data_IF_893989108406
#
_entry.id   IF_893989108406
#
_cell.length_a   1.000
_cell.length_b   1.000
_cell.length_c   1.000
_cell.angle_alpha   90.00
_cell.angle_beta   90.00
_cell.angle_gamma   90.00
#
_symmetry.space_group_name_H-M   'P 1'
#
loop_
_entity.id
_entity.type
_entity.pdbx_description
1 polymer ?
#
# COMPACT_ATOMS: atom_id res chain seq x y z
N UNK A 1 -34.50 -14.35 -6.62
CA UNK A 1 -34.57 -15.53 -7.48
C UNK A 1 -33.31 -15.98 -7.06
N UNK A 2 -32.85 -17.36 -7.26
CA UNK A 2 -31.85 -18.28 -6.83
C UNK A 2 -31.26 -19.09 -7.96
N UNK A 3 -29.55 -18.81 -8.36
CA UNK A 3 -29.30 -19.29 -8.90
C UNK A 3 -28.51 -19.98 -8.90
N UNK A 4 -27.47 -21.07 -9.44
CA UNK A 4 -26.60 -22.31 -8.76
C UNK A 4 -24.91 -21.62 -8.69
N UNK A 5 -24.46 -21.41 -7.81
CA UNK A 5 -23.25 -20.84 -7.86
C UNK A 5 -22.28 -21.02 -8.99
N UNK A 6 -22.07 -21.76 -9.65
CA UNK A 6 -21.36 -21.90 -11.25
C UNK A 6 -21.85 -21.04 -12.03
N UNK A 7 -23.58 -21.27 -12.16
CA UNK A 7 -24.40 -20.38 -13.28
C UNK A 7 -24.16 -18.86 -13.10
N UNK A 8 -24.33 -18.68 -11.58
CA UNK A 8 -23.60 -17.25 -11.64
C UNK A 8 -22.60 -16.73 -11.55
N UNK A 9 -21.20 -17.63 -11.59
CA UNK A 9 -19.80 -17.48 -11.91
C UNK A 9 -19.94 -17.11 -13.29
N UNK A 10 -20.55 -17.93 -14.32
CA UNK A 10 -20.61 -17.83 -15.51
C UNK A 10 -21.11 -16.24 -15.85
N UNK A 11 -21.77 -15.92 -15.38
CA UNK A 11 -22.68 -14.54 -15.80
C UNK A 11 -21.68 -13.00 -15.16
N UNK A 12 -21.51 -13.53 -14.43
CA UNK A 12 -20.63 -12.34 -13.54
C UNK A 12 -19.09 -12.63 -14.60
N UNK A 13 -18.09 -13.78 -14.92
CA UNK A 13 -17.74 -14.02 -15.70
C UNK A 13 -17.89 -12.88 -17.34
N UNK A 14 -18.83 -13.12 -18.08
CA UNK A 14 -19.22 -12.95 -18.92
C UNK A 14 -19.22 -10.98 -18.97
N UNK A 15 -19.65 -10.76 -18.07
CA UNK A 15 -20.01 -9.16 -17.69
C UNK A 15 -18.79 -8.53 -17.50
N UNK A 16 -17.32 -9.18 -17.03
CA UNK A 16 -16.38 -8.54 -16.59
C UNK A 16 -15.30 -8.89 -18.16
N UNK A 17 -15.43 -9.94 -18.87
CA UNK A 17 -14.83 -9.57 -19.95
C UNK A 17 -14.90 -8.23 -20.75
N UNK A 18 -13.74 -8.11 -21.25
CA UNK A 18 -13.04 -7.02 -21.87
C UNK A 18 -12.87 -5.58 -20.79
N UNK A 19 -13.07 -6.24 -19.27
CA UNK A 19 -12.60 -4.84 -18.85
C UNK A 19 -11.76 -5.39 -17.70
N UNK A 20 -11.96 -6.32 -17.36
CA UNK A 20 -10.44 -6.87 -16.49
C UNK A 20 -9.55 -7.93 -17.02
N UNK A 21 -8.09 -8.28 -16.43
CA UNK A 21 -7.41 -8.76 -17.14
C UNK A 21 -7.50 -10.28 -17.04
N UNK A 22 -8.28 -11.03 -15.76
CA UNK A 22 -8.57 -12.35 -15.81
C UNK A 22 -10.14 -12.18 -15.29
N UNK A 23 -11.44 -12.61 -15.96
CA UNK A 23 -12.62 -12.37 -15.69
C UNK A 23 -13.11 -13.25 -15.09
N UNK A 24 -12.60 -14.78 -15.49
CA UNK A 24 -13.23 -15.71 -14.38
C UNK A 24 -12.59 -15.96 -13.44
N UNK A 25 -11.29 -15.02 -12.42
CA UNK A 25 -10.68 -15.05 -11.20
C UNK A 25 -11.54 -14.07 -10.90
N UNK A 26 -11.09 -12.65 -11.46
CA UNK A 26 -12.12 -11.84 -10.94
C UNK A 26 -13.65 -12.29 -10.05
N UNK A 27 -14.65 -12.80 -11.26
CA UNK A 27 -15.68 -13.45 -10.95
C UNK A 27 -15.74 -14.20 -9.79
N UNK A 28 -15.01 -15.34 -9.55
CA UNK A 28 -14.25 -15.91 -8.50
C UNK A 28 -14.21 -15.42 -6.82
N UNK A 29 -13.29 -14.23 -7.27
CA UNK A 29 -12.78 -13.56 -5.97
C UNK A 29 -13.76 -12.98 -5.40
N UNK A 30 -15.03 -12.18 -6.29
CA UNK A 30 -15.98 -11.02 -5.75
C UNK A 30 -16.69 -11.81 -4.98
N UNK A 31 -17.43 -13.36 -5.66
CA UNK A 31 -18.27 -14.14 -5.09
C UNK A 31 -17.88 -14.86 -3.91
N UNK A 32 -16.25 -15.35 -3.76
CA UNK A 32 -15.61 -15.67 -2.48
C UNK A 32 -15.83 -14.35 -1.48
N UNK A 33 -15.66 -13.38 -1.95
CA UNK A 33 -15.35 -12.25 -0.94
C UNK A 33 -16.84 -11.85 -0.14
N UNK A 34 -17.66 -11.90 -1.20
CA UNK A 34 -18.90 -11.54 -0.86
C UNK A 34 -19.77 -12.97 0.30
N UNK A 35 -19.36 -13.79 -0.38
CA UNK A 35 -20.17 -15.02 0.41
C UNK A 35 -19.76 -15.29 1.56
N UNK A 36 -18.20 -14.82 2.13
CA UNK A 36 -17.09 -15.09 2.83
C UNK A 36 -16.63 -16.44 3.01
N UNK A 37 -16.26 -16.78 1.68
CA UNK A 37 -15.87 -18.17 1.25
C UNK A 37 -14.56 -18.03 0.80
N UNK A 38 -13.75 -19.20 1.19
CA UNK A 38 -12.82 -19.88 0.48
C UNK A 38 -12.91 -20.23 -0.61
N UNK A 39 -11.56 -20.99 -1.42
CA UNK A 39 -11.71 -21.52 -2.49
C UNK A 39 -11.84 -23.10 -2.39
N UNK A 40 -11.43 -23.49 -1.32
CA UNK A 40 -12.36 -24.85 -1.29
C UNK A 40 -13.71 -25.38 -1.49
N UNK A 41 -14.46 -24.57 -0.47
CA UNK A 41 -16.22 -24.14 -0.50
C UNK A 41 -16.16 -24.17 -2.27
N UNK A 42 -15.92 -23.06 -2.72
CA UNK A 42 -16.04 -22.63 -4.16
C UNK A 42 -15.95 -23.99 -5.38
N UNK A 43 -14.99 -24.33 -4.83
CA UNK A 43 -14.92 -25.67 -5.95
C UNK A 43 -15.82 -26.82 -5.55
N UNK A 44 -15.64 -27.19 -4.61
CA UNK A 44 -16.61 -27.94 -4.02
C UNK A 44 -18.42 -28.03 -3.44
N UNK A 45 -18.95 -26.73 -3.94
CA UNK A 45 -20.51 -26.39 -3.40
C UNK A 45 -20.90 -25.57 -4.75
N UNK A 46 -20.65 -26.16 -5.96
CA UNK A 46 -21.09 -25.34 -7.07
C UNK A 46 -22.36 -25.32 -7.52
N UNK A 47 -23.09 -26.14 -6.76
CA UNK A 47 -24.49 -26.37 -6.95
C UNK A 47 -25.13 -25.84 -5.84
N UNK A 48 -24.66 -25.14 -4.88
CA UNK A 48 -25.36 -24.35 -3.61
C UNK A 48 -26.09 -23.21 -4.63
N UNK A 49 -27.29 -22.78 -4.05
CA UNK A 49 -27.98 -21.73 -4.39
C UNK A 49 -27.90 -20.08 -3.88
N UNK A 50 -27.40 -19.56 -4.64
CA UNK A 50 -26.99 -18.06 -4.43
C UNK A 50 -28.40 -17.18 -4.46
N UNK A 51 -29.09 -15.82 -3.78
CA UNK A 51 -29.66 -15.42 -3.88
C UNK A 51 -28.82 -14.29 -5.13
N UNK A 52 -29.55 -14.42 -6.32
CA UNK A 52 -29.11 -13.17 -7.83
C UNK A 52 -29.27 -11.82 -7.26
N UNK A 53 -30.96 -12.01 -6.14
CA UNK A 53 -31.39 -10.79 -6.40
C UNK A 53 -31.37 -9.94 -5.03
N UNK A 54 -30.21 -10.52 -4.67
CA UNK A 54 -29.94 -9.40 -3.41
C UNK A 54 -29.22 -8.20 -4.00
N UNK A 55 -29.59 -7.23 -3.36
CA UNK A 55 -28.77 -5.69 -3.74
C UNK A 55 -27.92 -5.32 -3.36
N UNK A 56 -27.00 -6.05 -2.56
CA UNK A 56 -25.68 -5.89 -2.41
C UNK A 56 -24.45 -6.57 -3.28
N UNK A 57 -25.42 -7.69 -3.48
CA UNK A 57 -24.57 -8.60 -4.43
C UNK A 57 -24.63 -8.11 -6.37
N UNK A 58 -25.96 -7.41 -6.27
CA UNK A 58 -25.89 -6.54 -7.71
C UNK A 58 -25.15 -5.53 -7.69
N UNK A 59 -24.65 -4.77 -6.76
CA UNK A 59 -24.15 -3.60 -6.66
C UNK A 59 -22.56 -3.72 -6.52
N UNK A 60 -22.16 -4.90 -6.33
CA UNK A 60 -20.64 -5.25 -6.27
C UNK A 60 -20.62 -5.82 -7.78
N UNK A 61 -21.50 -6.41 -8.58
CA UNK A 61 -21.50 -6.83 -9.81
C UNK A 61 -21.36 -5.34 -11.18
N UNK A 62 -21.95 -4.82 -10.54
CA UNK A 62 -22.28 -3.89 -11.24
C UNK A 62 -21.30 -2.71 -11.25
N UNK A 63 -20.71 -2.20 -10.10
CA UNK A 63 -19.77 -2.29 -10.03
C UNK A 63 -18.06 -2.63 -10.35
N UNK A 64 -17.75 -3.70 -10.19
CA UNK A 64 -16.93 -4.53 -10.94
C UNK A 64 -16.67 -4.17 -11.96
N UNK A 65 -18.20 -4.58 -13.05
CA UNK A 65 -18.51 -4.41 -14.57
C UNK A 65 -17.58 -2.92 -14.80
N UNK A 66 -18.05 -1.90 -13.95
CA UNK A 66 -17.09 -0.58 -14.20
C UNK A 66 -15.47 -0.44 -13.86
N UNK A 67 -14.96 -1.51 -13.82
CA UNK A 67 -13.76 -1.72 -13.29
C UNK A 67 -13.09 -1.06 -12.14
N UNK A 68 -14.44 -1.07 -10.56
CA UNK A 68 -14.24 -0.38 -9.69
C UNK A 68 -13.13 -1.63 -8.90
N UNK A 69 -11.99 -1.37 -7.65
CA UNK A 69 -11.55 -2.27 -7.41
C UNK A 69 -11.99 -3.37 -6.54
N UNK A 70 -12.12 -4.23 -6.59
CA UNK A 70 -12.72 -5.63 -5.62
C UNK A 70 -12.23 -5.30 -3.57
N UNK A 71 -10.89 -4.80 -3.79
CA UNK A 71 -10.76 -4.20 -2.52
C UNK A 71 -11.51 -3.48 -1.82
N UNK A 72 -11.59 -2.24 -2.73
CA UNK A 72 -13.34 -1.35 -2.44
C UNK A 72 -14.56 -1.90 -2.17
N UNK A 73 -14.89 -3.00 -2.63
CA UNK A 73 -16.06 -3.46 -2.69
C UNK A 73 -15.67 -4.42 -1.16
N UNK A 74 -15.10 -5.07 -0.87
CA UNK A 74 -14.97 -5.79 0.21
C UNK A 74 -14.42 -5.21 1.63
N UNK A 75 -13.83 -4.07 1.09
CA UNK A 75 -13.26 -3.12 1.92
C UNK A 75 -12.19 -3.96 2.50
N UNK A 76 -11.41 -4.52 2.17
CA UNK A 76 -10.45 -5.95 2.57
C UNK A 76 -9.39 -6.02 1.70
N UNK A 77 -8.16 -6.12 2.19
CA UNK A 77 -6.76 -6.26 1.37
C UNK A 77 -6.14 -7.44 1.84
N UNK A 78 -5.59 -8.78 1.53
CA UNK A 78 -4.65 -9.62 2.56
C UNK A 78 -3.47 -8.59 1.83
N UNK A 79 -2.40 -8.85 2.80
CA UNK A 79 -0.99 -8.35 2.92
C UNK A 79 -0.10 -8.72 4.26
N UNK A 80 0.98 -9.18 3.61
CA UNK A 80 1.83 -10.13 4.84
C UNK A 80 1.43 -11.10 5.60
N UNK A 81 0.22 -11.87 4.73
CA UNK A 81 -0.22 -13.19 5.58
C UNK A 81 -1.42 -12.35 6.23
N UNK A 82 -1.67 -11.19 6.26
CA UNK A 82 -3.02 -10.25 7.08
C UNK A 82 -4.14 -9.91 6.78
N UNK A 83 -5.14 -9.49 7.09
CA UNK A 83 -6.12 -8.59 6.60
C UNK A 83 -6.11 -7.38 7.11
N UNK A 84 -6.23 -6.62 5.86
CA UNK A 84 -6.78 -5.03 6.49
C UNK A 84 -7.45 -4.79 5.48
N UNK A 85 -8.60 -3.33 6.48
CA UNK A 85 -9.21 -2.82 6.41
C UNK A 85 -8.64 -1.82 5.38
N UNK A 86 -9.49 -1.35 3.57
CA UNK A 86 -9.09 -0.34 3.03
C UNK A 86 -10.64 0.03 2.15
N UNK A 87 -10.60 1.22 2.22
CA UNK A 87 -11.24 1.97 1.53
C UNK A 87 -10.86 3.17 0.45
N UNK A 88 -11.87 4.01 -0.16
CA UNK A 88 -11.32 4.72 -1.35
C UNK A 88 -10.33 6.63 -0.61
N UNK A 89 -10.07 6.77 0.17
CA UNK A 89 -9.41 7.30 1.16
C UNK A 89 -7.76 6.90 1.53
N UNK A 90 -7.66 5.64 0.91
CA UNK A 90 -5.73 5.60 0.97
C UNK A 90 -6.10 4.26 -0.20
N UNK A 91 -4.51 4.48 -0.82
CA UNK A 91 -4.27 3.72 -1.50
C UNK A 91 -4.53 2.16 -1.44
N UNK A 92 -4.31 1.15 -2.32
CA UNK A 92 -4.81 -0.12 -2.35
C UNK A 92 -3.54 -0.71 -1.85
N UNK A 93 -3.21 -1.40 -0.82
CA UNK A 93 -1.73 -1.65 -0.89
C UNK A 93 -1.50 -2.73 -1.85
N UNK A 94 0.23 -2.59 -2.51
CA UNK A 94 0.36 -3.55 -3.56
C UNK A 94 1.35 -4.75 -3.13
N UNK A 95 1.29 -5.58 -3.85
CA UNK A 95 2.55 -7.09 -3.19
C UNK A 95 3.48 -6.44 -3.03
N UNK A 96 4.50 -5.56 -3.86
CA UNK A 96 5.54 -4.86 -4.28
C UNK A 96 6.25 -3.68 -2.82
N UNK A 97 5.11 -3.37 -2.30
CA UNK A 97 5.31 -3.06 -0.79
C UNK A 97 5.72 -3.96 0.33
N UNK A 98 5.30 -5.41 0.07
CA UNK A 98 6.03 -6.35 1.16
C UNK A 98 7.56 -6.55 1.02
N UNK A 99 8.44 -6.00 0.03
CA UNK A 99 9.60 -6.14 0.16
C UNK A 99 10.41 -4.72 1.09
N UNK A 100 9.05 -3.50 0.77
CA UNK A 100 9.79 -2.46 2.15
C UNK A 100 10.08 -2.85 3.06
N UNK A 101 8.92 -3.80 3.54
CA UNK A 101 9.05 -3.98 5.07
C UNK A 101 9.94 -4.60 4.63
N UNK A 102 10.44 -6.05 4.44
CA UNK A 102 11.50 -6.54 3.82
C UNK A 102 13.07 -6.14 4.35
N UNK A 103 13.27 -5.49 4.05
CA UNK A 103 14.38 -4.54 3.21
C UNK A 103 14.20 -3.60 5.07
N UNK A 104 13.35 -2.90 5.09
CA UNK A 104 13.32 -2.24 6.66
C UNK A 104 14.23 -3.21 7.65
N UNK A 105 13.62 -4.73 7.77
CA UNK A 105 13.60 -5.57 8.70
C UNK A 105 14.71 -6.17 8.56
N UNK A 106 15.63 -6.09 7.58
CA UNK A 106 16.72 -6.98 7.40
C UNK A 106 17.82 -5.60 7.96
N UNK A 107 17.90 -4.70 8.16
CA UNK A 107 18.58 -3.65 8.55
C UNK A 107 18.64 -2.76 9.69
N UNK A 108 17.79 -3.46 10.55
CA UNK A 108 17.31 -2.79 12.00
C UNK A 108 17.20 -4.09 12.99
N UNK A 109 18.09 -4.17 14.04
CA UNK A 109 17.64 -5.44 15.15
C UNK A 109 16.26 -5.06 16.14
N UNK A 110 15.55 -6.46 15.82
CA UNK A 110 14.21 -6.08 16.76
C UNK A 110 14.26 -5.57 17.76
N UNK A 111 15.30 -5.05 18.66
CA UNK A 111 15.02 -5.42 20.17
C UNK A 111 15.28 -3.92 20.15
N UNK A 112 15.41 -3.08 19.16
CA UNK A 112 16.66 -1.38 19.74
C UNK A 112 15.32 -0.64 19.66
N UNK A 113 15.61 -0.13 20.56
CA UNK A 113 14.12 1.26 20.63
C UNK A 113 15.27 1.88 19.84
N UNK A 114 13.79 2.43 19.10
CA UNK A 114 13.94 3.76 18.08
C UNK A 114 13.04 4.46 17.73
N UNK A 115 12.93 5.25 17.04
CA UNK A 115 11.92 6.11 16.24
C UNK A 115 12.24 5.79 15.02
N UNK A 116 10.98 5.05 14.29
CA UNK A 116 10.43 4.87 13.06
C UNK A 116 9.71 6.44 12.61
N UNK A 117 9.38 7.10 11.61
CA UNK A 117 8.56 7.59 11.01
C UNK A 117 8.31 7.17 9.37
N UNK A 118 6.98 7.35 9.30
CA UNK A 118 6.58 6.93 7.77
C UNK A 118 6.24 8.35 7.92
N UNK A 119 6.62 8.43 6.12
CA UNK A 119 5.39 9.59 5.43
C UNK A 119 4.81 9.10 4.27
N UNK A 120 3.31 9.51 4.05
CA UNK A 120 2.58 8.71 3.41
C UNK A 120 1.73 7.78 3.79
N UNK A 121 1.49 7.61 4.75
CA UNK A 121 1.00 6.28 5.42
C UNK A 121 0.26 5.30 5.18
N UNK A 122 -0.70 6.07 3.94
CA UNK A 122 -1.77 5.55 3.40
C UNK A 122 -2.99 4.75 4.56
N UNK A 123 -3.18 3.36 4.15
CA UNK A 123 -4.04 2.81 4.94
C UNK A 123 -2.93 2.08 6.14
N UNK A 124 -1.89 2.50 6.51
CA UNK A 124 -1.34 2.64 7.87
C UNK A 124 -0.13 1.05 7.69
N UNK A 125 -0.10 0.11 7.11
CA UNK A 125 0.26 -0.96 6.53
C UNK A 125 1.73 -1.04 6.67
N UNK A 126 2.34 -0.58 6.50
CA UNK A 126 4.09 -0.73 6.47
C UNK A 126 4.20 -0.41 8.12
N UNK A 127 3.43 0.69 8.37
CA UNK A 127 3.47 0.83 9.99
C UNK A 127 3.60 -0.23 11.23
N UNK A 128 2.29 -0.91 11.01
CA UNK A 128 1.34 -1.88 11.37
C UNK A 128 2.42 -2.76 11.48
N UNK A 129 2.95 -3.19 10.67
CA UNK A 129 3.76 -4.72 10.02
C UNK A 129 5.19 -4.65 10.87
N UNK A 130 5.69 -2.99 10.78
CA UNK A 130 6.96 -2.86 11.38
C UNK A 130 6.77 -2.95 12.67
N UNK A 131 5.67 -2.39 13.28
CA UNK A 131 5.29 -2.23 14.64
C UNK A 131 5.06 -3.45 15.51
N UNK A 132 4.72 -4.38 14.54
CA UNK A 132 4.68 -5.77 15.38
C UNK A 132 5.87 -6.73 15.01
N UNK A 133 6.87 -6.11 14.71
CA UNK A 133 8.22 -6.94 14.10
C UNK A 133 9.33 -6.48 14.90
N UNK A 134 9.05 -4.80 15.46
CA UNK A 134 9.93 -4.02 16.15
C UNK A 134 8.99 -3.79 17.58
N UNK A 135 9.18 -4.69 18.34
CA UNK A 135 8.16 -4.62 19.87
C UNK A 135 8.76 -3.56 20.44
N UNK A 136 9.94 -2.52 20.86
CA UNK A 136 10.35 -1.44 21.10
C UNK A 136 10.58 -0.25 20.77
N UNK A 137 10.35 -0.48 19.09
CA UNK A 137 10.26 0.95 18.32
C UNK A 137 8.61 1.19 18.78
N UNK A 138 9.11 2.90 18.22
CA UNK A 138 8.07 4.11 18.87
C UNK A 138 7.92 4.38 17.34
N UNK A 139 6.53 4.60 16.37
CA UNK A 139 6.18 4.75 15.35
C UNK A 139 5.47 6.66 15.30
N UNK A 140 5.40 6.95 14.59
CA UNK A 140 4.78 8.65 13.76
C UNK A 140 4.46 8.12 12.63
N UNK A 141 3.14 8.05 11.96
CA UNK A 141 2.95 7.93 11.33
C UNK A 141 1.84 9.06 10.44
N UNK A 142 2.99 10.03 9.11
CA UNK A 142 2.04 11.25 8.26
C UNK A 142 1.66 10.59 7.46
N UNK A 143 0.84 11.53 7.48
CA UNK A 143 0.07 11.61 5.98
C UNK A 143 -0.87 13.08 6.02
N UNK A 144 -0.67 13.87 4.22
CA UNK A 144 -1.43 14.63 4.24
C UNK A 144 -2.75 14.80 4.14
N UNK A 145 -3.25 13.30 3.68
CA UNK A 145 -4.97 12.96 3.18
C UNK A 145 -5.57 12.73 4.56
N UNK A 146 -6.33 13.34 5.51
CA UNK A 146 -6.88 13.18 6.60
C UNK A 146 -8.11 12.01 6.36
N UNK A 147 -8.30 11.78 5.35
CA UNK A 147 -9.09 10.41 5.01
C UNK A 147 -7.97 9.12 4.86
N UNK A 148 -6.84 8.94 4.34
CA UNK A 148 -6.16 7.94 4.43
C UNK A 148 -5.68 7.85 6.16
N UNK A 149 -5.25 8.81 7.33
CA UNK A 149 -5.59 8.13 8.72
C UNK A 149 -6.87 7.88 9.42
N UNK A 150 -8.01 8.44 8.42
CA UNK A 150 -9.04 7.72 9.31
C UNK A 150 -9.27 6.39 8.93
N UNK A 151 -8.48 5.56 7.60
CA UNK A 151 -8.61 4.30 7.37
C UNK A 151 -7.46 3.50 8.10
N UNK A 152 -5.98 4.35 8.18
CA UNK A 152 -5.09 3.85 9.27
C UNK A 152 -5.32 3.66 10.57
N UNK A 153 -6.06 4.31 11.26
CA UNK A 153 -6.22 4.72 12.45
C UNK A 153 -7.25 3.50 12.84
N UNK A 154 -8.13 3.36 11.59
CA UNK A 154 -9.00 1.63 11.74
C UNK A 154 -8.36 0.18 11.80
N UNK A 155 -7.24 0.61 11.27
CA UNK A 155 -5.99 -0.51 10.94
C UNK A 155 -5.56 -0.77 12.24
N UNK A 156 -4.96 0.42 12.65
CA UNK A 156 -4.18 0.49 13.91
C UNK A 156 -5.07 -0.16 15.36
N UNK A 157 -6.21 0.19 15.21
CA UNK A 157 -6.96 -0.06 16.27
C UNK A 157 -7.37 -1.53 16.12
N UNK A 158 -7.57 -2.08 15.56
CA UNK A 158 -7.85 -3.06 14.53
C UNK A 158 -6.77 -4.48 15.44
N UNK A 159 -4.95 -3.99 15.10
CA UNK A 159 -4.11 -4.46 15.69
C UNK A 159 -3.73 -4.48 16.78
N UNK A 160 -4.26 -3.38 17.78
CA UNK A 160 -4.37 -3.27 19.42
C UNK A 160 -3.02 -2.08 19.12
N UNK A 161 -2.73 -1.42 18.12
CA UNK A 161 -1.54 -0.63 18.24
C UNK A 161 -1.28 0.96 18.44
N UNK A 162 -2.29 0.91 19.19
CA UNK A 162 -2.14 2.89 19.67
C UNK A 162 -1.42 3.12 20.25
N UNK A 163 -0.89 2.54 21.50
CA UNK A 163 0.08 2.79 22.01
C UNK A 163 1.48 3.22 21.69
N UNK A 164 2.15 2.65 19.86
CA UNK A 164 3.25 2.67 19.73
C UNK A 164 3.04 2.91 18.34
N UNK A 165 2.04 3.49 17.69
CA UNK A 165 1.62 4.35 16.37
C UNK A 165 0.76 5.78 16.82
N UNK A 166 1.78 6.75 16.79
CA UNK A 166 0.68 7.87 16.70
C UNK A 166 0.82 8.27 15.05
N UNK A 167 -0.60 8.97 14.64
CA UNK A 167 -1.06 9.46 13.51
C UNK A 167 -1.16 10.97 13.39
N UNK A 168 -0.21 11.38 12.75
CA UNK A 168 -0.08 13.06 12.57
C UNK A 168 -0.54 13.55 11.31
N UNK A 169 -2.07 14.24 10.88
CA UNK A 169 -1.29 15.13 9.17
C UNK A 169 -0.74 16.08 9.35
N UNK A 170 -0.14 16.38 7.92
CA UNK A 170 1.09 17.27 7.91
C UNK A 170 1.49 16.69 5.95
N UNK A 171 2.47 17.49 5.98
CA UNK A 171 3.66 17.58 5.20
C UNK A 171 4.52 17.48 5.42
N UNK A 172 4.88 15.60 4.45
CA UNK A 172 6.44 15.28 5.03
C UNK A 172 6.51 15.36 6.18
N UNK A 173 7.50 15.82 6.94
CA UNK A 173 7.85 16.09 8.51
C UNK A 173 7.64 17.07 9.00
N UNK A 174 7.25 18.05 8.45
CA UNK A 174 6.38 19.45 9.00
C UNK A 174 5.94 19.27 10.66
N UNK A 175 5.14 17.91 11.11
CA UNK A 175 4.70 18.31 11.74
C UNK A 175 5.26 16.61 12.48
N UNK A 176 6.44 16.75 12.79
CA UNK A 176 7.63 15.85 13.37
C UNK A 176 8.68 16.85 13.61
N UNK A 177 8.71 16.99 15.13
CA UNK A 177 10.12 17.68 15.97
C UNK A 177 11.37 16.53 16.47
N UNK A 178 10.54 15.37 16.61
CA UNK A 178 11.48 14.10 17.07
C UNK A 178 12.46 14.18 16.38
N UNK A 179 13.88 13.43 16.99
CA UNK A 179 14.91 12.77 16.27
C UNK A 179 14.32 11.55 16.03
N UNK A 180 14.52 11.00 14.86
CA UNK A 180 13.83 10.29 13.63
C UNK A 180 15.23 9.52 13.68
N UNK A 181 15.14 8.49 13.74
CA UNK A 181 16.35 7.05 13.93
C UNK A 181 15.61 6.02 12.76
N UNK A 182 14.79 6.03 11.59
CA UNK A 182 14.35 5.61 10.99
C UNK A 182 13.14 6.19 9.91
N UNK A 183 13.25 6.75 8.65
CA UNK A 183 12.47 7.03 7.54
C UNK A 183 11.88 5.99 6.87
N UNK A 184 11.02 5.93 6.86
CA UNK A 184 10.26 4.96 5.95
C UNK A 184 9.39 5.92 4.89
N UNK A 185 8.97 5.50 3.48
CA UNK A 185 8.14 5.88 2.78
C UNK A 185 7.75 4.86 1.43
N UNK A 186 6.56 5.02 1.14
CA UNK A 186 6.21 4.48 -0.18
C UNK A 186 5.10 6.05 -0.93
N UNK A 187 6.02 6.87 -1.36
CA UNK A 187 5.50 8.17 -2.03
C UNK A 187 4.81 7.68 -3.28
N UNK A 188 3.99 8.67 -3.66
CA UNK A 188 3.52 8.89 -5.26
C UNK A 188 4.65 9.39 -5.65
N UNK A 189 4.64 8.38 -6.71
CA UNK A 189 6.42 8.11 -7.72
C UNK A 189 5.68 8.13 -9.03
N UNK A 190 4.70 8.43 -9.70
CA UNK A 190 3.69 8.13 -11.30
C UNK A 190 3.89 9.97 -11.18
N UNK A 191 4.42 10.01 -12.59
CA UNK A 191 4.32 11.58 -13.36
C UNK A 191 2.96 12.22 -13.89
N UNK A 192 2.73 13.43 -13.88
CA UNK A 192 1.06 13.85 -13.90
C UNK A 192 0.95 13.10 -15.64
N UNK A 193 1.53 13.43 -16.32
CA UNK A 193 1.13 12.66 -17.93
C UNK A 193 0.72 11.41 -18.19
N UNK A 194 1.47 10.59 -17.36
CA UNK A 194 1.51 8.94 -17.32
C UNK A 194 0.01 8.88 -17.26
N UNK A 195 -0.91 8.02 -18.47
CA UNK A 195 -1.71 7.20 -18.67
C UNK A 195 -1.95 6.56 -17.30
N UNK A 196 -3.29 6.64 -16.47
CA UNK A 196 -3.78 5.69 -15.30
C UNK A 196 -4.37 4.69 -16.24
N UNK A 197 -4.10 3.27 -15.50
CA UNK A 197 -4.84 2.11 -15.81
C UNK A 197 -6.26 2.66 -15.22
N UNK A 198 -7.76 1.66 -15.69
CA UNK A 198 -8.57 2.24 -15.34
C UNK A 198 -9.31 1.65 -13.94
N UNK A 199 -8.64 1.33 -13.39
CA UNK A 199 -9.14 0.54 -11.90
C UNK A 199 -8.32 1.71 -10.70
N UNK A 200 -6.86 2.29 -11.37
CA UNK A 200 -6.55 3.51 -10.96
C UNK A 200 -7.02 4.48 -11.01
N UNK A 201 -7.83 5.23 -11.60
CA UNK A 201 -9.29 6.13 -11.43
C UNK A 201 -9.60 6.07 -9.89
N UNK A 202 -9.88 5.29 -9.65
CA UNK A 202 -10.90 5.27 -8.62
C UNK A 202 -9.57 5.09 -7.28
N UNK A 203 -8.44 5.06 -7.31
CA UNK A 203 -7.48 4.98 -5.55
C UNK A 203 -7.45 6.97 -6.32
N UNK A 204 -7.03 6.78 -4.51
CA UNK A 204 -6.66 8.76 -4.16
C UNK A 204 -5.58 9.23 -5.05
N UNK A 205 -5.77 10.11 -5.90
CA UNK A 205 -4.89 11.05 -7.49
C UNK A 205 -3.56 11.56 -6.43
N UNK A 206 -3.64 12.06 -5.43
CA UNK A 206 -2.42 11.93 -4.26
C UNK A 206 -1.51 10.93 -3.33
N UNK A 207 -2.16 9.81 -4.07
CA UNK A 207 -1.49 8.46 -3.31
C UNK A 207 -0.58 7.98 -4.53
N UNK A 208 -1.23 8.56 -5.99
CA UNK A 208 -0.75 8.13 -6.98
C UNK A 208 0.60 8.97 -7.93
N UNK A 209 0.05 10.09 -8.13
CA UNK A 209 1.10 11.22 -8.79
C UNK A 209 2.41 11.80 -7.78
N UNK A 210 3.57 11.71 -8.23
CA UNK A 210 4.81 12.60 -7.44
C UNK A 210 5.29 14.20 -8.22
N UNK A 211 4.37 14.34 -8.96
CA UNK A 211 5.17 15.38 -9.72
C UNK A 211 4.69 15.61 -11.28
N UNK A 212 5.67 16.42 -12.00
CA UNK A 212 5.72 16.33 -13.73
C UNK A 212 6.57 15.51 -13.85
N UNK A 213 7.63 15.00 -13.35
CA UNK A 213 8.70 13.99 -13.72
C UNK A 213 8.38 12.73 -12.82
N UNK A 214 7.66 12.49 -11.12
CA UNK A 214 7.40 11.23 -10.26
C UNK A 214 8.17 11.72 -9.49
N UNK A 215 9.13 11.77 -9.13
CA UNK A 215 10.69 12.23 -8.05
C UNK A 215 10.71 13.14 -7.10
N UNK A 216 9.86 14.03 -7.16
CA UNK A 216 9.91 15.38 -6.55
C UNK A 216 9.28 15.01 -4.73
N UNK A 217 8.51 14.09 -4.87
CA UNK A 217 8.59 13.91 -3.51
C UNK A 217 9.78 13.33 -2.58
N UNK A 218 10.09 12.28 -3.90
CA UNK A 218 11.53 11.27 -3.41
C UNK A 218 12.38 12.37 -2.81
N UNK A 219 12.75 13.32 -3.71
CA UNK A 219 13.46 14.38 -3.39
C UNK A 219 13.12 15.43 -2.20
N UNK A 220 12.13 15.63 -2.16
CA UNK A 220 12.18 16.61 -0.43
C UNK A 220 12.19 15.56 0.46
N UNK A 221 12.08 14.25 0.11
CA UNK A 221 12.06 13.63 1.69
C UNK A 221 14.17 12.95 2.06
N UNK A 222 14.68 13.13 0.59
CA UNK A 222 16.05 12.87 0.50
C UNK A 222 16.67 14.60 1.23
N UNK A 223 15.90 15.55 1.03
CA UNK A 223 16.39 16.76 1.54
C UNK A 223 16.41 16.80 3.10
N UNK A 224 15.11 16.28 3.64
CA UNK A 224 14.50 15.77 4.73
C UNK A 224 15.78 14.96 5.73
N UNK A 225 15.86 14.42 4.66
CA UNK A 225 16.94 13.26 5.44
C UNK A 225 18.03 13.77 5.57
N UNK A 226 18.98 14.66 5.10
CA UNK A 226 20.23 15.04 5.28
C UNK A 226 19.84 16.78 5.90
N UNK A 227 18.81 17.23 5.90
CA UNK A 227 18.52 18.65 6.79
C UNK A 227 18.73 18.18 8.24
N UNK A 228 17.46 16.91 8.48
CA UNK A 228 17.27 16.30 9.98
C UNK A 228 18.48 15.49 10.44
N UNK A 229 18.95 15.16 9.82
CA UNK A 229 20.31 14.26 9.88
C UNK A 229 19.93 12.88 9.96
N UNK A 230 19.17 12.28 9.52
CA UNK A 230 18.26 11.03 9.46
C UNK A 230 19.59 10.32 8.88
N UNK A 231 19.57 9.24 9.91
CA UNK A 231 20.91 8.56 9.89
C UNK A 231 20.37 6.75 8.72
N UNK A 232 19.23 6.81 8.86
CA UNK A 232 18.32 5.13 7.81
C UNK A 232 17.37 5.96 7.35
N UNK A 233 16.98 5.42 5.62
CA UNK A 233 15.70 6.22 4.97
C UNK A 233 15.51 4.87 4.37
N UNK A 234 14.61 4.43 4.00
CA UNK A 234 13.93 3.44 3.14
C UNK A 234 13.09 3.28 2.84
N UNK A 235 13.04 3.57 1.28
CA UNK A 235 11.91 4.29 0.33
C UNK A 235 11.69 3.41 -1.00
N UNK A 236 10.38 3.29 -0.92
CA UNK A 236 10.27 2.63 -2.29
C UNK A 236 10.02 3.64 -3.24
N UNK A 237 10.25 3.48 -4.38
CA UNK A 237 10.26 3.87 -5.67
C UNK A 237 9.44 3.88 -7.05
N UNK A 238 9.87 4.25 -8.51
CA UNK A 238 9.24 3.87 -9.10
C UNK A 238 10.70 2.94 -10.03
N UNK A 239 10.22 1.98 -10.92
CA UNK A 239 10.76 1.20 -11.33
C UNK A 239 12.42 2.12 -12.26
N UNK A 240 12.07 3.09 -13.18
CA UNK A 240 12.65 3.77 -13.63
C UNK A 240 13.28 5.17 -13.06
N UNK A 241 13.26 5.22 -11.70
CA UNK A 241 14.12 6.37 -11.29
C UNK A 241 15.59 5.83 -10.07
N UNK A 242 15.71 4.63 -10.26
CA UNK A 242 16.80 4.41 -9.61
C UNK A 242 18.39 5.46 -10.18
N UNK A 243 18.54 5.93 -11.32
CA UNK A 243 19.84 6.96 -12.09
C UNK A 243 19.03 7.88 -11.38
N UNK A 244 17.99 8.92 -11.35
CA UNK A 244 17.58 9.63 -10.64
C UNK A 244 18.00 9.88 -9.11
N UNK A 245 17.99 9.14 -8.43
CA UNK A 245 18.08 8.84 -7.29
C UNK A 245 19.66 9.01 -7.06
N UNK A 246 20.17 8.15 -7.22
CA UNK A 246 21.65 8.29 -7.78
C UNK A 246 22.35 9.53 -7.89
N UNK A 247 21.86 10.09 -9.20
CA UNK A 247 21.93 11.53 -9.37
C UNK A 247 21.81 12.47 -8.58
N UNK A 248 20.69 12.42 -8.40
CA UNK A 248 20.49 13.54 -6.84
C UNK A 248 22.21 13.39 -5.86
N UNK A 249 21.16 12.08 -5.20
CA UNK A 249 22.78 11.84 -4.41
C UNK A 249 24.05 12.14 -4.19
N UNK A 250 24.42 12.64 -5.53
CA UNK A 250 26.48 12.78 -5.58
C UNK A 250 27.09 13.69 -5.11
N UNK A 251 25.53 15.01 -4.42
CA UNK A 251 26.00 16.08 -3.49
C UNK A 251 26.16 15.79 -2.43
N UNK A 252 25.98 14.92 -1.67
CA UNK A 252 26.03 14.68 -0.48
C UNK A 252 26.78 12.79 0.26
N UNK A 253 26.66 13.28 1.47
CA UNK A 253 27.65 12.53 2.03
C UNK A 253 27.02 11.33 1.98
N UNK A 254 27.40 9.96 1.65
CA UNK A 254 26.34 8.81 1.86
C UNK A 254 27.36 7.77 2.56
N UNK A 255 26.87 6.97 3.22
CA UNK A 255 27.76 5.60 3.80
C UNK A 255 27.61 4.76 3.16
N UNK A 256 26.09 4.20 2.65
CA UNK A 256 25.57 3.29 1.54
C UNK A 256 24.25 3.39 1.34
N UNK A 257 24.19 3.03 -0.40
CA UNK A 257 22.99 3.42 -1.28
C UNK A 257 22.81 1.70 -1.76
N UNK A 258 21.76 1.11 -1.22
CA UNK A 258 21.91 0.58 -1.43
C UNK A 258 20.16 -0.08 -2.06
N UNK A 259 19.72 -0.66 -3.75
CA UNK A 259 18.52 -0.58 -4.17
C UNK A 259 17.94 -2.15 -3.59
N UNK A 260 16.83 -2.44 -3.99
CA UNK A 260 16.34 -3.32 -4.01
C UNK A 260 15.36 -3.76 -5.41
N UNK A 261 15.19 -5.03 -5.49
CA UNK A 261 14.09 -5.59 -6.85
C UNK A 261 13.20 -6.30 -6.29
N UNK A 262 12.04 -6.06 -7.14
CA UNK A 262 10.56 -7.01 -7.05
C UNK A 262 11.24 -8.65 -7.56
N UNK A 263 10.46 -9.40 -7.41
CA UNK A 263 10.39 -10.80 -7.68
C UNK A 263 10.56 -11.09 -9.54
N UNK A 264 9.95 -9.55 -10.13
CA UNK A 264 10.45 -9.51 -11.79
C UNK A 264 11.22 -9.08 -12.14
N UNK A 265 12.12 -8.30 -11.44
CA UNK A 265 13.34 -8.28 -11.48
C UNK A 265 13.50 -6.82 -11.78
N UNK A 266 12.63 -5.96 -11.76
CA UNK A 266 12.56 -4.56 -11.58
C UNK A 266 13.06 -3.71 -10.21
N UNK A 267 13.61 -2.48 -10.59
CA UNK A 267 13.88 -2.04 -9.27
C UNK A 267 12.61 -1.48 -8.51
N UNK A 268 12.74 -1.52 -7.28
CA UNK A 268 11.47 -1.01 -5.60
C UNK A 268 11.63 -0.12 -5.47
N UNK A 269 12.76 0.02 -5.06
CA UNK A 269 13.09 1.07 -3.94
C UNK A 269 15.11 1.01 -3.45
N UNK A 270 15.28 1.70 -2.22
CA UNK A 270 16.30 1.61 -2.09
C UNK A 270 16.24 1.77 -0.34
N UNK A 271 17.22 1.51 -0.02
CA UNK A 271 17.58 1.80 1.33
C UNK A 271 18.78 2.84 1.55
N UNK A 272 19.09 4.18 1.68
CA UNK A 272 20.04 4.65 1.82
C UNK A 272 20.29 5.20 3.49
N UNK A 273 21.91 5.09 3.82
CA UNK A 273 21.93 5.42 5.28
C UNK A 273 23.39 6.56 5.11
N UNK A 274 23.19 7.51 5.84
CA UNK A 274 23.62 8.85 5.49
C UNK A 274 24.73 8.81 6.70
N UNK A 275 25.82 9.66 6.57
CA UNK A 275 27.05 10.16 7.29
C UNK A 275 26.57 11.74 7.95
N UNK A 276 26.55 11.56 9.21
CA UNK A 276 26.15 12.83 9.74
C UNK A 276 27.71 13.59 10.58
N UNK A 277 28.50 14.19 9.86
CA UNK A 277 29.70 14.42 10.14
C UNK A 277 29.63 15.28 11.27
#
# INVERSE_FOLDING_TARGET
MSKRLKELHEEITEALCGVVEAPRREAELLLMAYLCKDQLYFITHQDDLIDETDPKLCEWIDKRSRNVPLEYLSNRVSFYSREFYVDEGALIPRPETEHLVDEVLKRVDPESEMTVVEVGVGSGIISILLALHLPKARFIAVDISPRALVVARRNIDSFGLNGRIELREGNLLSCVDEPIDLLVSNPPYIAHDVPLESNLSYEPQNALFGGEIGDEIIRALLDEVFERRIPIFTCEMGYDQRLKVQEYLKSFAVQSLEFYTDLAGFDRGFTLKAIHE
#
